data_IF_116537850567
#
_entry.id   IF_116537850567
#
_cell.length_a   1.000
_cell.length_b   1.000
_cell.length_c   1.000
_cell.angle_alpha   90.00
_cell.angle_beta   90.00
_cell.angle_gamma   90.00
#
_symmetry.space_group_name_H-M   'P 1'
#
loop_
_entity.id
_entity.type
_entity.pdbx_description
1 polymer ?
#
# COMPACT_ATOMS: atom_id res chain seq x y z
N UNK A 1 25.20 -14.31 42.55
CA UNK A 1 23.75 -13.11 42.80
C UNK A 1 24.07 -11.89 42.62
N UNK A 2 24.74 -11.09 43.22
CA UNK A 2 25.09 -9.57 42.68
C UNK A 2 25.22 -9.09 41.40
N UNK A 3 26.85 -9.72 41.00
CA UNK A 3 27.13 -10.07 39.51
C UNK A 3 26.43 -10.46 38.26
N UNK A 4 25.40 -11.89 38.78
CA UNK A 4 24.37 -12.09 37.89
C UNK A 4 23.74 -11.11 37.95
N UNK A 5 22.94 -10.46 38.68
CA UNK A 5 21.50 -9.64 38.70
C UNK A 5 22.09 -8.50 37.94
N UNK A 6 23.09 -7.96 38.00
CA UNK A 6 24.12 -6.46 37.30
C UNK A 6 24.31 -6.60 35.66
N UNK A 7 24.48 -8.56 35.36
CA UNK A 7 24.85 -8.84 34.44
C UNK A 7 23.12 -8.75 33.30
N UNK A 8 22.17 -9.30 34.11
CA UNK A 8 20.78 -8.90 33.69
C UNK A 8 20.00 -7.69 33.50
N UNK A 9 20.60 -7.02 34.24
CA UNK A 9 19.98 -5.55 33.85
C UNK A 9 20.62 -5.12 32.87
N UNK A 10 21.54 -4.91 32.33
CA UNK A 10 22.63 -4.38 31.76
C UNK A 10 22.14 -5.59 30.03
N UNK A 11 21.94 -6.90 29.69
CA UNK A 11 21.51 -7.21 29.05
C UNK A 11 19.76 -6.90 28.66
N UNK A 12 18.75 -6.07 29.58
CA UNK A 12 17.73 -5.74 29.46
C UNK A 12 17.84 -4.86 29.12
N UNK A 13 18.33 -3.51 29.53
CA UNK A 13 18.77 -2.58 28.97
C UNK A 13 19.22 -2.16 27.93
N UNK A 14 20.26 -3.64 26.64
CA UNK A 14 20.78 -3.40 25.41
C UNK A 14 19.56 -3.68 24.89
N UNK A 15 18.59 -4.81 25.28
CA UNK A 15 17.46 -5.16 24.52
C UNK A 15 16.35 -4.28 24.60
N UNK A 16 15.87 -3.08 25.42
CA UNK A 16 15.61 -2.32 25.21
C UNK A 16 15.50 -0.97 24.51
N UNK A 17 16.73 -0.89 24.23
CA UNK A 17 17.48 0.02 23.45
C UNK A 17 17.34 -0.45 21.86
N UNK A 18 17.69 -1.82 21.56
CA UNK A 18 17.06 -2.53 20.21
C UNK A 18 16.35 -2.02 19.61
N UNK A 19 15.13 -2.70 20.62
CA UNK A 19 13.72 -2.39 20.77
C UNK A 19 13.31 -1.01 20.27
N UNK A 20 13.78 -0.08 20.59
CA UNK A 20 13.06 1.56 20.73
C UNK A 20 13.78 1.84 19.24
N UNK A 21 14.98 1.30 18.78
CA UNK A 21 15.82 1.91 17.84
C UNK A 21 14.74 1.19 16.31
N UNK A 22 14.78 -0.07 16.47
CA UNK A 22 13.29 -0.76 15.33
C UNK A 22 12.07 0.23 15.08
N UNK A 23 11.71 0.04 16.85
CA UNK A 23 10.09 1.00 16.39
C UNK A 23 10.43 2.61 15.86
N UNK A 24 11.88 3.43 16.39
CA UNK A 24 12.08 4.61 15.31
C UNK A 24 12.18 4.57 14.34
N UNK A 25 13.14 3.24 13.29
CA UNK A 25 13.14 2.95 12.28
C UNK A 25 11.71 2.66 11.34
N UNK A 26 10.97 1.82 12.36
CA UNK A 26 9.40 1.29 11.16
C UNK A 26 8.79 2.93 10.89
N UNK A 27 8.83 3.26 12.28
CA UNK A 27 8.02 4.89 12.23
C UNK A 27 8.60 5.68 11.00
N UNK A 28 10.21 5.74 10.81
CA UNK A 28 10.86 6.70 10.11
C UNK A 28 10.19 6.10 8.85
N UNK A 29 10.22 4.53 8.35
CA UNK A 29 9.66 4.64 7.26
C UNK A 29 8.59 4.27 6.61
N UNK A 30 7.13 4.55 7.33
CA UNK A 30 6.00 4.71 7.85
C UNK A 30 5.95 6.18 6.98
N UNK A 31 6.72 7.02 7.94
CA UNK A 31 6.61 8.53 7.25
C UNK A 31 6.93 8.72 6.15
N UNK A 32 8.17 8.63 5.71
CA UNK A 32 8.80 8.27 3.95
C UNK A 32 7.87 7.62 2.97
N UNK A 33 6.62 6.25 3.91
CA UNK A 33 6.46 5.91 2.31
C UNK A 33 4.48 6.94 2.20
N UNK A 34 4.46 7.77 4.02
CA UNK A 34 3.41 8.45 3.24
C UNK A 34 4.01 9.88 2.12
N UNK A 35 4.83 10.30 2.23
CA UNK A 35 5.28 11.09 1.86
C UNK A 35 5.33 11.07 0.46
N UNK A 36 5.95 9.93 -0.24
CA UNK A 36 5.90 9.70 -1.47
C UNK A 36 4.62 9.18 -1.65
N UNK A 37 3.36 9.31 -1.08
CA UNK A 37 2.03 8.54 -1.78
C UNK A 37 1.77 10.66 -2.22
N UNK A 38 2.15 11.54 -1.71
CA UNK A 38 1.79 12.84 -1.83
C UNK A 38 2.80 13.38 -2.96
N UNK A 39 3.61 13.30 -2.89
CA UNK A 39 4.80 14.10 -3.39
C UNK A 39 4.31 13.84 -5.33
N UNK A 40 4.76 12.08 -5.23
CA UNK A 40 4.46 11.82 -6.98
C UNK A 40 3.27 12.48 -7.82
N UNK A 41 1.96 12.22 -7.05
CA UNK A 41 0.37 13.26 -7.61
C UNK A 41 0.71 14.21 -8.04
N UNK A 42 1.51 15.10 -7.38
CA UNK A 42 2.16 16.43 -7.73
C UNK A 42 2.70 16.70 -8.51
N UNK A 43 4.35 16.01 -8.62
CA UNK A 43 5.02 16.01 -9.59
C UNK A 43 4.08 15.85 -11.07
N UNK A 44 3.71 14.77 -10.97
CA UNK A 44 2.73 13.94 -12.53
C UNK A 44 1.73 15.57 -13.20
N UNK A 45 0.92 15.85 -12.07
CA UNK A 45 0.40 17.07 -12.23
C UNK A 45 1.44 18.56 -12.98
N UNK A 46 2.79 18.65 -11.92
CA UNK A 46 3.75 19.61 -12.52
C UNK A 46 3.89 19.65 -14.04
N UNK A 47 4.15 18.17 -14.09
CA UNK A 47 5.22 17.62 -15.61
C UNK A 47 3.64 17.89 -16.49
N UNK A 48 2.56 17.82 -16.17
CA UNK A 48 1.12 17.98 -17.10
C UNK A 48 1.43 18.73 -17.47
N UNK A 49 1.43 19.49 -16.51
CA UNK A 49 0.51 21.53 -16.80
C UNK A 49 2.15 21.66 -17.77
N UNK A 50 3.23 21.85 -17.48
CA UNK A 50 4.23 22.27 -18.49
C UNK A 50 4.07 21.46 -20.22
N UNK A 51 3.75 20.01 -20.43
CA UNK A 51 3.68 19.46 -21.28
C UNK A 51 2.65 20.14 -22.30
N UNK A 52 1.25 20.19 -21.46
CA UNK A 52 0.19 20.36 -22.19
C UNK A 52 0.30 21.35 -23.59
N UNK A 53 0.73 22.51 -23.04
CA UNK A 53 0.81 23.25 -24.39
C UNK A 53 1.49 23.28 -25.54
N UNK A 54 2.43 22.36 -25.26
CA UNK A 54 3.10 22.09 -26.72
C UNK A 54 2.74 20.95 -27.54
N UNK A 55 2.45 20.07 -26.83
CA UNK A 55 1.18 19.26 -27.56
C UNK A 55 0.15 19.18 -27.99
N UNK A 56 -0.47 20.20 -27.64
CA UNK A 56 -2.62 20.43 -27.97
C UNK A 56 -2.45 20.49 -28.95
N UNK A 57 -1.46 20.90 -29.84
CA UNK A 57 -2.38 20.61 -31.84
C UNK A 57 -1.27 20.09 -32.48
N UNK A 58 -0.99 19.30 -31.73
CA UNK A 58 0.26 18.04 -32.86
C UNK A 58 -0.50 16.91 -32.68
N UNK A 59 -0.19 15.86 -33.70
CA UNK A 59 -0.45 14.27 -33.39
C UNK A 59 -0.41 13.64 -32.93
N UNK A 60 1.21 14.24 -32.64
CA UNK A 60 1.82 13.67 -30.97
C UNK A 60 1.35 13.42 -29.67
N UNK A 61 0.25 14.63 -29.96
CA UNK A 61 -0.37 14.78 -28.62
C UNK A 61 -1.41 13.96 -27.94
N UNK A 62 -1.56 13.04 -28.78
CA UNK A 62 -2.48 11.93 -28.40
C UNK A 62 -1.53 10.97 -27.91
N UNK A 63 -0.60 10.30 -28.44
CA UNK A 63 0.38 9.44 -27.68
C UNK A 63 0.71 10.03 -26.48
N UNK A 64 0.98 11.17 -26.55
CA UNK A 64 1.25 11.29 -25.10
C UNK A 64 0.32 11.37 -23.95
N UNK A 65 -0.89 11.95 -24.35
CA UNK A 65 -1.68 11.73 -23.57
C UNK A 65 -1.86 10.31 -22.93
N UNK A 66 -2.14 9.46 -24.05
CA UNK A 66 -1.87 7.85 -23.80
C UNK A 66 -0.84 7.99 -22.93
N UNK A 67 0.42 8.13 -23.39
CA UNK A 67 1.78 8.09 -22.39
C UNK A 67 0.97 8.50 -20.70
N UNK A 68 0.13 9.64 -20.92
CA UNK A 68 0.13 10.44 -19.19
C UNK A 68 -1.02 9.37 -18.42
N UNK A 69 -2.07 8.78 -19.43
CA UNK A 69 -2.90 7.72 -18.50
C UNK A 69 -2.24 6.34 -17.67
N UNK A 70 -1.26 5.73 -18.79
CA UNK A 70 -0.25 5.01 -18.47
C UNK A 70 0.45 4.91 -17.09
N UNK A 71 1.13 6.86 -16.70
CA UNK A 71 1.46 7.05 -16.05
C UNK A 71 0.74 6.99 -15.23
N UNK A 72 -0.50 7.71 -14.79
CA UNK A 72 -1.56 7.75 -13.62
C UNK A 72 -1.67 6.71 -13.47
N UNK A 73 -2.05 5.33 -14.28
CA UNK A 73 -2.15 3.66 -13.77
C UNK A 73 -0.88 3.33 -12.96
N UNK A 74 0.11 3.80 -13.22
CA UNK A 74 1.14 3.14 -12.57
C UNK A 74 1.16 3.54 -11.11
N UNK A 75 1.03 5.40 -11.11
CA UNK A 75 0.49 5.86 -10.12
C UNK A 75 0.08 5.48 -9.34
N UNK A 76 -1.21 4.90 -9.59
CA UNK A 76 -2.42 4.45 -8.71
C UNK A 76 -2.01 2.88 -8.56
N UNK A 77 -1.69 2.53 -8.94
CA UNK A 77 -0.86 0.83 -8.59
C UNK A 77 -0.05 1.26 -7.77
N UNK A 78 0.88 2.21 -7.82
CA UNK A 78 2.02 2.52 -6.58
C UNK A 78 1.75 2.46 -4.85
N UNK A 79 0.68 3.89 -5.46
CA UNK A 79 0.28 4.36 -4.41
C UNK A 79 -0.41 3.27 -3.79
N UNK A 80 -1.28 2.13 -4.26
CA UNK A 80 -2.23 1.12 -3.39
C UNK A 80 -1.06 -0.02 -2.99
N UNK A 81 0.12 -0.42 -3.29
CA UNK A 81 1.41 -1.20 -3.17
C UNK A 81 2.07 -0.28 -1.51
N UNK A 82 2.09 0.45 -1.99
CA UNK A 82 2.66 1.61 -0.71
C UNK A 82 1.78 1.54 0.36
N UNK A 83 0.82 1.80 0.26
CA UNK A 83 -0.80 1.72 1.49
C UNK A 83 -1.15 0.37 1.98
N UNK A 84 -0.73 -0.69 1.14
CA UNK A 84 -0.50 -2.08 1.83
C UNK A 84 0.81 -2.60 2.40
N UNK A 85 1.57 -2.09 2.06
CA UNK A 85 3.11 -1.95 2.80
C UNK A 85 3.13 -1.45 4.22
N UNK A 86 2.52 0.27 4.08
CA UNK A 86 2.21 0.76 5.13
C UNK A 86 1.22 0.21 6.07
N UNK A 87 0.42 -0.38 5.98
CA UNK A 87 -0.69 -1.25 6.58
C UNK A 87 0.38 -2.46 7.39
N UNK A 88 0.97 -2.93 7.07
CA UNK A 88 1.25 -4.21 7.54
C UNK A 88 2.46 -3.68 8.59
N UNK A 89 3.55 -2.56 8.29
CA UNK A 89 4.24 -1.58 9.10
C UNK A 89 3.10 -1.21 10.37
N UNK A 90 2.40 -0.35 10.27
CA UNK A 90 1.80 -0.12 11.31
C UNK A 90 0.86 -0.86 12.11
N UNK A 91 0.40 -2.22 11.19
CA UNK A 91 -0.05 -3.26 12.23
C UNK A 91 1.16 -4.36 13.00
N UNK A 92 1.76 -4.18 12.76
CA UNK A 92 3.40 -4.94 13.66
C UNK A 92 3.18 -3.63 14.48
N UNK A 93 3.41 -2.75 14.14
CA UNK A 93 3.83 -1.39 15.30
C UNK A 93 2.96 -1.82 16.40
N UNK A 94 1.78 -1.70 16.29
CA UNK A 94 0.54 -1.71 17.02
C UNK A 94 0.28 -2.78 17.67
N UNK A 95 1.00 -3.85 17.29
CA UNK A 95 0.66 -5.54 17.68
C UNK A 95 1.68 -5.65 19.04
N UNK A 96 2.91 -5.16 18.62
CA UNK A 96 4.20 -5.68 18.55
C UNK A 96 5.16 -4.18 20.02
N UNK A 97 4.54 -3.49 19.62
CA UNK A 97 5.35 -1.92 20.58
C UNK A 97 4.25 -1.10 21.29
N UNK A 98 3.10 -0.79 20.55
CA UNK A 98 1.88 -0.20 21.36
C UNK A 98 0.57 -1.02 22.14
N UNK A 99 -0.08 -1.80 21.33
CA UNK A 99 -0.99 -2.60 22.06
C UNK A 99 -0.56 -3.51 23.13
N UNK A 100 -1.66 -3.85 23.81
CA UNK A 100 -2.19 -3.83 25.55
C UNK A 100 -1.56 -6.07 25.25
N UNK A 101 -1.96 -6.10 24.36
CA UNK A 101 -1.79 -7.75 24.41
C UNK A 101 0.03 -8.31 23.55
N UNK A 102 0.65 -7.04 24.13
CA UNK A 102 2.18 -6.92 23.20
C UNK A 102 2.27 -8.37 22.86
N UNK A 103 2.36 -8.39 21.60
CA UNK A 103 2.88 -10.15 21.06
C UNK A 103 4.37 -9.82 21.07
N UNK A 104 5.14 -11.48 21.00
CA UNK A 104 6.18 -11.60 21.34
C UNK A 104 7.26 -10.75 20.98
N UNK A 105 8.07 -10.03 20.87
CA UNK A 105 9.20 -9.13 19.93
C UNK A 105 10.05 -10.13 19.50
N UNK A 106 10.38 -10.54 18.12
CA UNK A 106 11.20 -11.20 17.49
C UNK A 106 11.94 -10.49 16.79
N UNK A 107 12.01 -9.62 16.33
CA UNK A 107 12.27 -8.49 15.34
C UNK A 107 11.48 -8.29 14.57
N UNK A 108 11.53 -7.52 13.33
CA UNK A 108 11.01 -7.08 12.58
C UNK A 108 11.37 -7.72 11.10
N UNK A 109 12.66 -7.68 11.06
CA UNK A 109 12.82 -9.01 9.71
C UNK A 109 12.53 -9.96 10.01
N UNK A 110 12.72 -10.75 10.94
CA UNK A 110 12.73 -12.41 11.50
C UNK A 110 10.56 -12.02 11.18
N UNK A 111 10.43 -11.33 11.78
CA UNK A 111 8.76 -11.47 11.74
C UNK A 111 8.16 -11.29 10.52
N UNK A 112 8.93 -10.58 9.60
CA UNK A 112 8.14 -10.36 8.01
C UNK A 112 8.45 -11.79 7.41
N UNK A 113 9.71 -12.08 7.96
CA UNK A 113 9.86 -13.10 7.22
C UNK A 113 8.95 -14.69 7.49
N UNK A 114 8.45 -14.50 8.54
CA UNK A 114 7.64 -15.35 9.32
C UNK A 114 6.76 -14.83 8.38
N UNK A 115 5.66 -13.89 8.33
CA UNK A 115 4.49 -13.46 7.66
C UNK A 115 4.55 -14.03 6.03
N UNK A 116 5.82 -13.72 5.27
CA UNK A 116 5.92 -13.83 4.35
C UNK A 116 5.94 -15.35 3.95
N UNK A 117 6.49 -16.21 4.83
CA UNK A 117 6.20 -17.89 4.82
C UNK A 117 4.41 -18.43 4.80
N UNK A 118 4.10 -17.08 5.80
CA UNK A 118 2.74 -18.01 6.44
C UNK A 118 1.54 -17.45 5.30
N UNK A 119 2.18 -16.15 4.59
CA UNK A 119 1.36 -16.04 3.47
C UNK A 119 1.00 -16.98 2.55
N UNK A 120 2.50 -17.58 1.83
CA UNK A 120 2.63 -18.22 0.50
C UNK A 120 1.75 -19.64 0.66
N UNK A 121 2.06 -19.78 1.99
CA UNK A 121 0.93 -21.50 2.61
C UNK A 121 -0.47 -21.09 2.77
N UNK A 122 -0.88 -20.31 3.25
CA UNK A 122 -2.33 -19.37 3.45
C UNK A 122 -3.12 -18.91 2.08
N UNK A 123 -2.66 -17.88 1.24
CA UNK A 123 -3.00 -17.46 0.05
C UNK A 123 -3.57 -18.38 -1.10
N UNK A 124 -2.70 -19.61 -0.87
CA UNK A 124 -2.65 -20.89 -1.90
C UNK A 124 -3.76 -21.45 -1.70
N UNK A 125 -4.05 -21.83 -0.67
CA UNK A 125 -5.10 -22.42 0.26
C UNK A 125 -6.63 -21.70 -0.01
N UNK A 126 -6.69 -20.28 0.04
CA UNK A 126 -7.96 -19.79 -0.25
C UNK A 126 -8.46 -18.88 1.14
N UNK A 127 -7.94 -19.59 2.17
CA UNK A 127 -8.69 -19.68 3.70
C UNK A 127 -8.49 -17.93 4.32
N UNK A 128 -7.72 -16.94 3.76
CA UNK A 128 -7.14 -16.18 4.15
C UNK A 128 -8.17 -15.01 4.26
N UNK A 129 -9.36 -14.98 3.47
CA UNK A 129 -10.52 -14.07 3.84
C UNK A 129 -11.47 -14.42 4.95
N UNK A 130 -11.42 -15.73 4.97
CA UNK A 130 -11.78 -16.31 6.48
C UNK A 130 -11.35 -16.36 7.84
N UNK A 131 -9.96 -15.97 7.77
CA UNK A 131 -9.11 -16.24 8.68
C UNK A 131 -9.15 -14.63 9.05
N UNK A 132 -9.17 -13.78 7.88
CA UNK A 132 -9.33 -12.27 8.32
C UNK A 132 -10.73 -12.24 8.59
N UNK A 133 -11.75 -12.53 8.47
CA UNK A 133 -13.16 -12.36 8.62
C UNK A 133 -13.44 -12.34 10.34
N UNK A 134 -12.47 -13.32 10.71
CA UNK A 134 -12.92 -14.06 12.36
C UNK A 134 -11.72 -13.13 13.38
N UNK A 135 -10.99 -12.36 12.72
CA UNK A 135 -10.33 -11.55 13.70
C UNK A 135 -10.32 -10.45 13.82
N UNK A 136 -10.99 -9.96 12.74
CA UNK A 136 -11.27 -8.33 12.03
C UNK A 136 -12.23 -7.68 12.97
N UNK A 137 -11.57 -6.96 13.61
CA UNK A 137 -12.66 -5.91 14.54
C UNK A 137 -12.98 -4.80 14.04
N UNK A 138 -14.36 -4.96 13.51
CA UNK A 138 -14.72 -3.83 12.94
C UNK A 138 -15.09 -2.81 13.58
N UNK A 139 -15.18 -2.55 14.61
CA UNK A 139 -15.57 -1.34 15.46
C UNK A 139 -13.89 -1.18 16.16
N UNK A 140 -13.10 -1.26 15.69
CA UNK A 140 -11.62 -1.05 15.82
C UNK A 140 -11.33 0.28 15.56
N UNK A 141 -11.20 0.89 16.38
CA UNK A 141 -11.08 2.59 16.20
C UNK A 141 -9.84 3.09 15.29
N UNK A 142 -8.87 2.19 15.20
CA UNK A 142 -7.29 2.65 14.48
C UNK A 142 -7.46 3.24 13.58
N UNK A 143 -7.03 3.55 13.19
CA UNK A 143 -6.87 4.93 12.06
C UNK A 143 -7.16 3.71 10.62
N UNK A 144 -7.92 4.33 9.90
CA UNK A 144 -8.39 4.34 8.65
C UNK A 144 -7.46 5.32 7.79
N UNK A 145 -7.56 4.74 6.44
CA UNK A 145 -6.48 5.21 5.42
C UNK A 145 -7.69 6.21 4.84
N UNK A 146 -8.30 7.57 5.75
CA UNK A 146 -9.20 8.49 5.68
C UNK A 146 -8.71 9.37 3.92
N UNK A 147 -7.78 9.46 4.04
CA UNK A 147 -6.75 10.53 3.06
C UNK A 147 -6.74 9.39 1.61
N UNK A 148 -6.93 8.55 1.31
CA UNK A 148 -6.93 7.76 -0.10
C UNK A 148 -8.04 8.33 -0.94
N UNK A 149 -9.02 8.00 -0.81
CA UNK A 149 -10.17 8.50 -1.28
C UNK A 149 -10.46 9.61 -2.23
N UNK A 150 -9.64 10.98 -1.80
CA UNK A 150 -9.06 12.09 -2.15
C UNK A 150 -8.50 11.79 -3.25
N UNK A 151 -7.42 10.93 -3.28
CA UNK A 151 -6.16 10.66 -3.86
C UNK A 151 -6.72 9.91 -5.38
N UNK A 152 -7.32 8.84 -4.88
CA UNK A 152 -8.43 8.38 -6.02
C UNK A 152 -9.12 8.92 -6.65
N UNK A 153 -9.83 9.91 -6.14
CA UNK A 153 -10.90 10.98 -6.82
C UNK A 153 -10.02 11.54 -7.54
N UNK A 154 -8.88 12.67 -6.95
CA UNK A 154 -8.00 13.42 -8.12
C UNK A 154 -8.16 12.35 -9.15
N UNK A 155 -7.36 11.52 -9.36
CA UNK A 155 -6.69 10.58 -10.61
C UNK A 155 -7.79 10.33 -11.62
N UNK A 156 -9.46 10.03 -11.19
CA UNK A 156 -10.23 9.81 -11.71
C UNK A 156 -10.83 11.26 -12.64
N UNK A 157 -10.65 12.64 -12.09
CA UNK A 157 -10.98 13.63 -12.39
C UNK A 157 -10.09 14.45 -13.51
N UNK A 158 -8.47 14.16 -13.36
CA UNK A 158 -7.30 13.67 -14.24
C UNK A 158 -7.87 13.03 -15.71
N UNK A 159 -8.46 11.88 -15.31
CA UNK A 159 -8.86 11.17 -16.36
C UNK A 159 -10.07 11.31 -17.25
N UNK A 160 -10.55 12.59 -16.53
CA UNK A 160 -12.18 12.87 -17.27
C UNK A 160 -11.20 14.04 -17.84
N UNK A 161 -11.10 14.82 -17.58
CA UNK A 161 -9.83 16.09 -18.27
C UNK A 161 -9.80 15.52 -19.44
N UNK A 162 -8.25 14.58 -19.36
CA UNK A 162 -8.25 14.01 -20.70
C UNK A 162 -8.99 13.14 -21.70
N UNK A 163 -9.97 13.17 -21.31
CA UNK A 163 -10.83 12.30 -22.24
C UNK A 163 -11.72 13.62 -22.68
N UNK A 164 -12.60 14.67 -22.13
CA UNK A 164 -12.90 15.97 -22.06
C UNK A 164 -11.96 16.47 -23.45
N UNK A 165 -10.26 17.18 -23.44
CA UNK A 165 -9.73 17.14 -24.39
C UNK A 165 -9.62 16.29 -25.15
N UNK A 166 -9.37 14.88 -25.24
CA UNK A 166 -9.44 14.50 -26.34
C UNK A 166 -10.60 14.52 -27.25
N UNK A 167 -11.77 14.63 -26.91
CA UNK A 167 -12.97 14.71 -27.07
C UNK A 167 -13.19 16.32 -28.43
N UNK A 168 -12.44 17.38 -27.28
CA UNK A 168 -12.69 18.44 -27.91
C UNK A 168 -11.66 18.81 -29.45
N UNK A 169 -10.18 17.60 -29.14
CA UNK A 169 -9.42 18.09 -30.06
C UNK A 169 -9.92 17.00 -31.23
N UNK A 170 -10.97 15.85 -31.78
CA UNK A 170 -11.17 15.03 -32.43
C UNK A 170 -11.78 15.64 -33.75
N UNK A 171 -12.90 16.88 -33.12
CA UNK A 171 -13.51 17.65 -33.85
C UNK A 171 -12.33 19.10 -34.00
N UNK A 172 -12.29 19.17 -35.50
CA UNK A 172 -12.17 18.83 -37.04
C UNK A 172 -11.60 17.77 -37.99
N UNK A 173 -10.30 17.73 -37.21
CA UNK A 173 -9.25 16.70 -37.88
C UNK A 173 -9.23 15.17 -37.73
N UNK A 174 -10.15 14.68 -38.78
CA UNK A 174 -10.52 13.84 -38.75
C UNK A 174 -9.22 13.47 -39.90
N UNK A 175 -8.33 12.34 -39.67
CA UNK A 175 -7.42 11.89 -40.33
C UNK A 175 -7.48 10.39 -39.61
N UNK A 176 -6.77 9.37 -40.33
CA UNK A 176 -6.50 8.17 -39.74
C UNK A 176 -5.69 8.01 -38.51
N UNK A 177 -4.71 8.58 -38.20
CA UNK A 177 -4.29 8.39 -37.07
C UNK A 177 -4.42 9.28 -36.11
N UNK A 178 -5.48 10.60 -36.26
CA UNK A 178 -6.54 11.04 -35.07
C UNK A 178 -7.25 9.54 -34.33
N UNK A 179 -7.64 9.20 -35.19
CA UNK A 179 -8.76 8.42 -34.99
C UNK A 179 -8.11 6.73 -34.71
N UNK A 180 -7.17 6.67 -35.17
CA UNK A 180 -6.01 5.53 -34.18
C UNK A 180 -5.48 5.69 -33.01
N UNK A 181 -5.11 7.40 -32.49
CA UNK A 181 -5.20 7.83 -31.64
C UNK A 181 -6.23 8.13 -30.68
N UNK A 182 -7.34 8.00 -30.91
CA UNK A 182 -8.50 8.68 -30.15
C UNK A 182 -8.79 6.77 -29.46
N UNK A 183 -8.99 6.07 -30.44
CA UNK A 183 -8.80 4.64 -30.08
C UNK A 183 -8.07 3.89 -29.24
N UNK A 184 -7.06 3.84 -28.89
CA UNK A 184 -5.91 4.05 -28.32
C UNK A 184 -6.11 4.70 -26.92
N UNK A 185 -6.51 6.17 -26.47
CA UNK A 185 -7.07 6.54 -25.61
C UNK A 185 -8.14 6.00 -24.82
N UNK A 186 -9.09 5.97 -25.64
CA UNK A 186 -10.47 5.27 -25.15
C UNK A 186 -10.39 3.38 -24.51
N UNK A 187 -9.35 2.92 -25.10
CA UNK A 187 -8.42 1.55 -24.71
C UNK A 187 -8.25 1.93 -23.28
N UNK A 188 -7.31 2.64 -23.16
CA UNK A 188 -6.40 2.61 -21.89
C UNK A 188 -7.19 3.76 -20.87
N UNK A 189 -8.80 4.31 -21.29
CA UNK A 189 -9.54 4.66 -20.17
C UNK A 189 -9.77 4.02 -19.61
N UNK A 190 -11.01 2.57 -20.36
CA UNK A 190 -11.08 1.60 -20.44
C UNK A 190 -10.80 0.45 -19.08
N UNK A 191 -9.14 0.62 -19.41
CA UNK A 191 -8.86 -0.19 -18.76
C UNK A 191 -8.64 0.24 -17.19
N UNK A 192 -7.86 1.84 -17.44
CA UNK A 192 -7.27 2.61 -15.95
C UNK A 192 -9.11 2.43 -15.06
N UNK A 193 -10.56 2.24 -15.61
CA UNK A 193 -11.69 2.61 -15.09
C UNK A 193 -11.40 1.09 -14.27
N UNK A 194 -11.40 0.16 -15.17
CA UNK A 194 -11.50 -1.80 -14.45
C UNK A 194 -10.29 -1.40 -13.46
N UNK A 195 -9.57 -0.89 -13.65
CA UNK A 195 -8.47 -0.84 -12.73
C UNK A 195 -8.85 -0.02 -11.45
N UNK A 196 -9.32 1.13 -11.58
CA UNK A 196 -9.33 2.30 -10.43
C UNK A 196 -10.76 1.63 -9.66
N UNK A 197 -12.10 0.85 -10.32
CA UNK A 197 -12.60 0.60 -9.73
C UNK A 197 -13.22 -1.05 -9.32
N UNK A 198 -11.96 -1.54 -9.48
CA UNK A 198 -11.65 -3.29 -9.60
C UNK A 198 -10.42 -3.42 -8.09
N UNK A 199 -9.24 -3.78 -8.21
CA UNK A 199 -8.59 -3.50 -7.13
C UNK A 199 -8.01 -1.92 -6.23
N UNK A 200 -8.09 -0.99 -7.19
CA UNK A 200 -7.53 0.01 -6.63
C UNK A 200 -8.75 0.74 -5.71
N UNK A 201 -10.09 0.35 -5.84
CA UNK A 201 -11.50 0.81 -5.10
C UNK A 201 -10.85 0.98 -3.53
N UNK A 202 -11.64 1.93 -3.04
CA UNK A 202 -11.04 3.10 -2.20
C UNK A 202 -11.38 1.81 -0.74
N UNK A 203 -12.85 1.45 -1.34
CA UNK A 203 -13.39 0.78 0.12
C UNK A 203 -12.97 -0.90 0.23
N UNK A 204 -12.18 -1.46 -0.41
CA UNK A 204 -11.59 -2.39 -0.44
C UNK A 204 -10.12 -2.33 0.32
N UNK A 205 -9.51 -1.02 0.36
CA UNK A 205 -8.13 -0.83 0.94
C UNK A 205 -8.65 0.06 2.59
N UNK A 206 -9.48 1.01 2.47
CA UNK A 206 -9.76 1.60 4.10
C UNK A 206 -9.85 0.54 5.46
N UNK A 207 -9.73 -0.48 5.30
CA UNK A 207 -9.88 -1.01 6.68
C UNK A 207 -8.07 -2.52 5.91
N UNK A 208 -7.14 -1.90 5.37
CA UNK A 208 -5.66 -2.66 5.20
C UNK A 208 -5.28 -3.13 6.12
N UNK A 209 -5.23 -1.45 7.21
CA UNK A 209 -4.39 -2.20 8.61
C UNK A 209 -5.16 -2.90 9.66
N UNK A 210 -6.30 -2.75 9.78
CA UNK A 210 -7.29 -3.69 10.55
C UNK A 210 -6.49 -5.37 9.81
N UNK A 211 -6.85 -5.47 8.31
CA UNK A 211 -6.74 -6.58 7.65
C UNK A 211 -5.49 -7.30 8.10
N UNK A 212 -4.34 -6.53 7.84
CA UNK A 212 -3.50 -6.85 8.12
C UNK A 212 -2.79 -7.52 9.54
N UNK A 213 -3.26 -6.50 10.73
CA UNK A 213 -3.39 -6.85 11.95
C UNK A 213 -3.70 -8.36 12.54
N UNK A 214 -5.32 -8.75 11.17
CA UNK A 214 -5.45 -10.11 11.73
C UNK A 214 -4.60 -11.02 10.94
N UNK A 215 -4.00 -10.94 10.22
CA UNK A 215 -3.19 -11.97 9.65
C UNK A 215 -1.49 -11.76 10.74
N UNK A 216 -1.10 -10.63 11.29
CA UNK A 216 -0.06 -10.70 12.13
C UNK A 216 -0.51 -11.59 13.22
N UNK A 217 -1.93 -11.34 13.80
CA UNK A 217 -2.36 -12.31 14.80
C UNK A 217 -2.42 -13.76 14.61
N UNK A 218 -2.68 -14.27 13.62
CA UNK A 218 -2.68 -15.60 12.95
C UNK A 218 -1.59 -15.84 12.91
N UNK A 219 -0.43 -15.55 12.16
CA UNK A 219 1.07 -15.71 12.09
C UNK A 219 1.58 -15.56 13.64
N UNK A 220 1.43 -14.65 14.54
CA UNK A 220 2.42 -14.84 15.97
C UNK A 220 1.70 -16.35 16.52
N UNK A 221 0.20 -16.44 16.42
CA UNK A 221 -0.18 -17.78 17.45
C UNK A 221 -0.01 -18.98 16.81
N UNK A 222 0.33 -19.07 15.48
CA UNK A 222 1.05 -20.19 14.58
C UNK A 222 2.36 -20.35 15.54
N UNK A 223 3.32 -19.48 15.28
CA UNK A 223 4.63 -19.62 15.70
C UNK A 223 4.67 -19.86 17.16
N UNK A 224 4.28 -19.33 18.31
CA UNK A 224 3.90 -19.53 19.71
C UNK A 224 3.55 -20.98 19.88
N UNK A 225 2.61 -21.41 18.82
CA UNK A 225 2.31 -23.49 19.11
C UNK A 225 3.36 -23.89 18.63
N UNK A 226 4.16 -23.43 17.63
CA UNK A 226 5.29 -24.76 17.37
C UNK A 226 6.18 -24.42 18.12
N UNK A 227 6.59 -23.73 18.73
CA UNK A 227 7.51 -23.43 19.70
C UNK A 227 7.01 -24.13 20.91
N UNK A 228 6.35 -24.19 21.79
CA UNK A 228 5.63 -24.98 22.39
C UNK A 228 5.78 -26.48 22.21
N UNK A 229 5.35 -26.38 21.27
CA UNK A 229 5.81 -28.20 20.58
C UNK A 229 6.56 -28.75 20.45
N UNK A 230 7.94 -27.89 20.12
CA UNK A 230 9.45 -27.70 20.04
C UNK A 230 9.70 -28.53 21.39
N UNK A 231 9.39 -27.60 22.32
CA UNK A 231 10.04 -27.55 23.44
C UNK A 231 9.38 -28.66 24.66
N UNK A 232 7.94 -29.38 24.43
CA UNK A 232 8.06 -30.34 24.95
C UNK A 232 7.87 -31.88 24.45
N UNK A 233 8.67 -31.98 23.27
CA UNK A 233 9.57 -33.22 22.79
C UNK A 233 10.84 -33.09 23.04
N UNK A 234 11.75 -31.90 23.81
CA UNK A 234 13.28 -32.19 24.10
C UNK A 234 12.96 -32.42 25.40
#
# INVERSE_FOLDING_TARGET
MIIERAKIEDMMSDIEGIILEEYRSLLEEHRKNRSYIFERPILILGILAVAMPYFYESSIGQFVLTGLIFILCFNLWFIVNRIRSDALIVAYIQLVHEGELRAEWLGWENALRRYRIWMMCHEKAGDLDVLRSEKFDSEAVYDKIVFYPAIWLLHLVLILLIFVVTLMGWFPFETVLTTVGMGTILISIIIFVIYAFGPFYPARIKDSIESERAVWLCVFEEFRIGERSKNNIA
#
